data_IF_622979841209
#
_entry.id   IF_622979841209
#
_cell.length_a   1.000
_cell.length_b   1.000
_cell.length_c   1.000
_cell.angle_alpha   90.00
_cell.angle_beta   90.00
_cell.angle_gamma   90.00
#
_symmetry.space_group_name_H-M   'P 1'
#
loop_
_entity.id
_entity.type
_entity.pdbx_description
1 polymer ?
#
# COMPACT_ATOMS: atom_id res chain seq x y z
N UNK A 1 10.42 -21.22 4.17
CA UNK A 1 8.46 -21.48 5.23
C UNK A 1 8.80 -20.13 4.58
N UNK A 2 7.96 -19.43 3.52
CA UNK A 2 7.76 -18.06 2.90
C UNK A 2 7.00 -17.42 3.66
N UNK A 3 7.00 -16.91 4.64
CA UNK A 3 6.31 -15.84 5.00
C UNK A 3 6.67 -14.37 4.72
N UNK A 4 5.51 -13.64 4.26
CA UNK A 4 5.66 -12.28 3.88
C UNK A 4 5.13 -11.08 4.90
N UNK A 5 6.28 -10.37 5.52
CA UNK A 5 5.40 -9.33 6.45
C UNK A 5 5.11 -8.16 5.73
N UNK A 6 4.01 -7.23 5.89
CA UNK A 6 3.60 -6.11 5.25
C UNK A 6 3.05 -5.01 6.39
N UNK A 7 3.50 -4.27 5.47
CA UNK A 7 3.30 -2.72 6.96
C UNK A 7 2.33 -1.82 6.19
N UNK A 8 1.65 -1.06 6.20
CA UNK A 8 0.64 -0.01 5.92
C UNK A 8 1.89 1.49 6.87
N UNK A 9 2.59 2.13 5.93
CA UNK A 9 3.25 3.74 6.20
C UNK A 9 1.90 4.32 5.68
N UNK A 10 1.87 5.24 6.36
CA UNK A 10 1.35 6.79 5.49
C UNK A 10 2.54 7.70 6.07
N UNK A 11 3.59 7.97 5.15
CA UNK A 11 4.29 8.83 5.29
C UNK A 11 3.60 10.43 4.94
N UNK A 12 2.51 10.45 5.47
CA UNK A 12 1.96 12.09 5.71
C UNK A 12 1.09 12.37 6.68
N UNK A 13 1.50 13.06 7.61
CA UNK A 13 0.40 13.56 8.81
C UNK A 13 -0.01 15.02 8.34
N UNK A 14 0.14 15.53 7.06
CA UNK A 14 -1.05 16.24 6.62
C UNK A 14 -1.97 16.35 5.80
N UNK A 15 -3.07 16.24 6.59
CA UNK A 15 -4.41 16.56 6.28
C UNK A 15 -5.52 15.48 5.84
N UNK A 16 -6.69 15.32 6.06
CA UNK A 16 -7.79 14.71 5.64
C UNK A 16 -8.68 13.53 5.59
N UNK A 17 -7.31 12.33 5.75
CA UNK A 17 -7.59 10.95 6.05
C UNK A 17 -7.81 10.26 7.36
N UNK A 18 -7.59 10.94 8.20
CA UNK A 18 -7.31 10.04 9.91
C UNK A 18 -8.41 9.50 10.09
N UNK A 19 -9.67 9.37 10.09
CA UNK A 19 -10.74 8.87 10.38
C UNK A 19 -11.17 7.33 9.87
N UNK A 20 -10.08 7.31 8.61
CA UNK A 20 -10.63 5.84 7.66
C UNK A 20 -9.48 4.71 7.95
N UNK A 21 -9.10 4.84 8.66
CA UNK A 21 -7.60 4.10 8.56
C UNK A 21 -8.22 2.51 8.96
N UNK A 22 -9.04 1.82 9.68
CA UNK A 22 -9.37 0.69 10.20
C UNK A 22 -10.37 0.51 8.89
N UNK A 23 -10.94 1.35 8.03
CA UNK A 23 -11.42 0.37 6.87
C UNK A 23 -10.40 0.21 5.94
N UNK A 24 -9.51 1.20 5.38
CA UNK A 24 -8.28 0.90 4.49
C UNK A 24 -7.37 -0.67 4.95
N UNK A 25 -6.64 -0.72 6.47
CA UNK A 25 -6.48 -1.90 6.58
C UNK A 25 -7.30 -3.08 6.35
N UNK A 26 -8.80 -3.16 6.79
CA UNK A 26 -9.48 -4.03 6.66
C UNK A 26 -9.08 -4.62 4.94
N UNK A 27 -9.49 -3.47 3.64
CA UNK A 27 -9.81 -3.51 2.50
C UNK A 27 -8.29 -4.40 1.91
N UNK A 28 -6.98 -3.83 2.66
CA UNK A 28 -5.73 -4.51 2.38
C UNK A 28 -5.77 -5.70 2.78
N UNK A 29 -6.26 -5.86 4.02
CA UNK A 29 -6.44 -7.15 4.35
C UNK A 29 -6.70 -7.96 3.62
N UNK A 30 -8.43 -7.63 3.39
CA UNK A 30 -8.94 -8.37 2.17
C UNK A 30 -8.33 -8.77 1.00
N UNK A 31 -7.47 -8.07 0.48
CA UNK A 31 -6.56 -7.94 -0.45
C UNK A 31 -5.41 -9.06 -1.04
N UNK A 32 -5.16 -8.89 0.37
CA UNK A 32 -3.69 -9.58 0.63
C UNK A 32 -4.41 -11.28 0.93
N UNK A 33 -5.52 -11.34 1.65
CA UNK A 33 -5.87 -12.88 1.60
C UNK A 33 -6.46 -13.14 0.62
N UNK A 34 -6.77 -12.24 -0.61
CA UNK A 34 -6.91 -13.05 -2.28
C UNK A 34 -5.88 -14.45 -2.45
N UNK A 35 -4.37 -13.51 -2.22
CA UNK A 35 -2.98 -14.20 -2.51
C UNK A 35 -2.50 -15.52 -1.58
N UNK A 36 -2.78 -15.03 -0.03
CA UNK A 36 -2.46 -16.00 0.90
C UNK A 36 -3.50 -17.44 0.68
N UNK A 37 -4.80 -17.19 0.67
CA UNK A 37 -5.67 -18.16 -0.15
C UNK A 37 -5.36 -19.31 -1.38
N UNK A 38 -4.47 -18.90 -2.06
CA UNK A 38 -4.11 -19.36 -3.34
C UNK A 38 -2.61 -20.19 -2.90
N UNK A 39 -1.88 -19.75 -2.20
CA UNK A 39 -0.29 -19.83 -2.08
C UNK A 39 -0.20 -20.56 -0.79
N UNK A 40 1.39 -20.80 -0.44
CA UNK A 40 1.75 -20.81 0.92
C UNK A 40 2.42 -19.31 1.54
N UNK A 41 2.16 -18.15 1.08
CA UNK A 41 2.33 -17.05 1.60
C UNK A 41 1.51 -16.74 2.72
N UNK A 42 2.03 -15.82 3.71
CA UNK A 42 1.09 -15.38 5.10
C UNK A 42 1.06 -14.05 5.10
N UNK A 43 0.23 -13.46 5.25
CA UNK A 43 0.60 -11.88 5.44
C UNK A 43 0.01 -11.44 7.14
N UNK A 44 0.86 -10.81 7.62
CA UNK A 44 0.69 -9.50 8.63
C UNK A 44 1.23 -8.58 9.03
N UNK A 45 0.93 -8.02 9.37
CA UNK A 45 0.96 -6.42 9.80
C UNK A 45 1.94 -6.23 10.68
N UNK A 46 2.47 -5.14 10.17
CA UNK A 46 3.53 -4.90 11.77
C UNK A 46 3.45 -3.68 11.58
N UNK A 47 4.43 -2.86 12.70
CA UNK A 47 4.55 -1.16 12.67
C UNK A 47 6.49 -0.95 12.19
N UNK A 48 6.82 -1.63 11.67
CA UNK A 48 8.27 -1.53 11.00
C UNK A 48 8.34 -0.74 10.03
N UNK A 49 9.29 0.26 9.45
CA UNK A 49 9.82 0.59 8.23
C UNK A 49 10.43 -0.48 7.80
N UNK A 50 10.75 -1.98 7.97
CA UNK A 50 12.10 -2.64 7.68
C UNK A 50 10.82 -4.04 6.98
N UNK A 51 9.25 -3.76 6.77
CA UNK A 51 8.76 -4.31 6.03
C UNK A 51 8.75 -5.25 4.81
N UNK A 52 8.38 -6.39 4.08
CA UNK A 52 8.57 -6.76 2.87
C UNK A 52 7.96 -5.62 1.93
N UNK A 53 6.72 -5.59 2.77
CA UNK A 53 5.76 -4.39 1.34
C UNK A 53 5.41 -3.29 2.36
N UNK A 54 5.68 -2.04 2.08
CA UNK A 54 5.36 -0.43 2.37
C UNK A 54 4.55 -0.23 1.59
N UNK A 55 3.14 0.18 2.08
CA UNK A 55 1.83 0.69 1.78
C UNK A 55 1.82 2.30 1.63
N UNK A 56 1.95 3.05 1.09
CA UNK A 56 1.90 4.42 1.04
C UNK A 56 0.96 5.12 0.02
N UNK A 57 0.56 6.50 0.13
CA UNK A 57 -0.26 7.20 -0.70
C UNK A 57 0.67 8.78 -0.93
N UNK A 58 0.74 8.91 -2.41
CA UNK A 58 1.24 10.11 -2.90
C UNK A 58 0.59 10.86 -4.12
N UNK A 59 0.85 11.95 -4.00
CA UNK A 59 0.38 13.05 -5.10
C UNK A 59 1.90 13.14 -6.15
N UNK A 60 1.75 13.42 -7.19
CA UNK A 60 2.89 13.97 -8.30
C UNK A 60 3.94 12.88 -8.64
N UNK A 61 5.18 13.49 -8.59
CA UNK A 61 6.38 12.88 -8.51
C UNK A 61 7.08 12.72 -6.66
N UNK A 62 7.53 11.67 -6.34
CA UNK A 62 7.42 10.75 -4.67
C UNK A 62 8.36 9.87 -4.94
N UNK A 63 9.43 10.70 -5.25
CA UNK A 63 10.62 10.28 -5.34
C UNK A 63 11.43 8.93 -5.71
N UNK A 64 10.26 8.11 -6.86
CA UNK A 64 10.64 6.90 -7.01
C UNK A 64 11.09 6.87 -8.31
N UNK A 65 10.76 8.20 -9.38
CA UNK A 65 11.33 8.46 -10.72
C UNK A 65 9.73 7.76 -11.70
N UNK A 66 8.58 7.60 -10.78
CA UNK A 66 7.25 7.05 -11.47
C UNK A 66 6.28 7.67 -10.52
N UNK A 67 6.36 9.49 -11.37
CA UNK A 67 5.42 10.01 -10.77
C UNK A 67 3.37 9.50 -11.18
N UNK A 68 3.30 10.09 -10.62
CA UNK A 68 1.42 10.24 -10.48
C UNK A 68 0.96 11.15 -11.82
N UNK A 69 -0.53 10.83 -12.05
CA UNK A 69 -0.78 12.13 -13.12
C UNK A 69 -1.83 12.59 -12.62
N UNK A 70 -2.57 12.57 -11.23
CA UNK A 70 -3.59 12.95 -10.72
C UNK A 70 -4.47 12.45 -11.37
N UNK A 71 -6.16 13.06 -11.18
CA UNK A 71 -6.85 12.24 -11.18
C UNK A 71 -7.11 11.09 -12.22
N UNK A 72 -7.45 10.30 -12.53
CA UNK A 72 -8.09 9.24 -13.19
C UNK A 72 -6.82 7.87 -13.90
N UNK A 73 -5.61 8.59 -14.65
CA UNK A 73 -5.58 7.36 -15.58
C UNK A 73 -4.09 6.72 -14.34
N UNK A 74 -2.92 6.92 -13.97
CA UNK A 74 -2.18 5.95 -13.02
C UNK A 74 -3.23 5.89 -11.51
N UNK A 75 -3.38 4.75 -11.27
CA UNK A 75 -4.31 5.01 -9.90
C UNK A 75 -3.00 4.10 -8.84
N UNK A 76 -2.36 3.17 -9.03
CA UNK A 76 -1.45 2.58 -8.16
C UNK A 76 -0.03 2.35 -8.70
N UNK A 77 0.70 2.16 -8.11
CA UNK A 77 1.93 0.96 -8.81
C UNK A 77 2.09 0.57 -7.42
N UNK A 78 3.55 -1.04 -8.02
CA UNK A 78 3.88 -1.71 -6.93
C UNK A 78 5.30 -1.99 -8.11
N UNK A 79 6.30 -2.35 -6.75
CA UNK A 79 7.56 -2.90 -6.94
C UNK A 79 7.80 -4.33 -6.58
N UNK A 80 8.59 -4.78 -7.80
CA UNK A 80 8.68 -6.30 -7.59
C UNK A 80 9.60 -7.10 -5.73
N UNK A 81 9.42 -7.84 -5.68
CA UNK A 81 10.00 -8.32 -4.52
C UNK A 81 11.58 -7.60 -4.16
N UNK A 82 12.17 -7.47 -3.20
CA UNK A 82 13.76 -7.24 -3.31
C UNK A 82 14.02 -6.35 -2.29
N UNK A 83 15.54 -5.81 -2.40
CA UNK A 83 15.64 -5.07 -1.22
C UNK A 83 15.56 -3.74 -1.40
N UNK A 84 15.11 -2.61 -0.24
CA UNK A 84 15.15 -1.33 -0.56
C UNK A 84 13.70 -1.13 -0.74
N UNK A 85 13.18 -0.77 -1.97
CA UNK A 85 11.61 -0.40 -2.40
C UNK A 85 11.10 -1.47 -2.95
N UNK A 86 11.83 -2.59 -2.82
CA UNK A 86 10.97 -3.85 -3.05
C UNK A 86 9.79 -4.61 -2.79
N UNK A 87 8.53 -4.41 -3.19
CA UNK A 87 7.84 -4.55 -2.61
C UNK A 87 6.95 -4.07 -2.32
N UNK A 88 7.56 -2.39 -1.99
CA UNK A 88 6.48 -1.13 -2.07
C UNK A 88 5.19 -1.20 -2.78
N UNK A 89 4.32 -0.45 -2.31
CA UNK A 89 3.25 -0.21 -3.07
C UNK A 89 2.52 0.80 -2.96
N UNK A 90 2.15 2.10 -4.13
CA UNK A 90 1.46 3.17 -3.53
C UNK A 90 0.53 3.51 -4.38
N UNK A 91 -0.30 4.36 -3.88
CA UNK A 91 -1.57 4.53 -4.73
C UNK A 91 -1.24 6.38 -4.81
N UNK A 92 -2.20 6.63 -5.73
CA UNK A 92 -2.57 8.06 -5.91
C UNK A 92 -3.53 8.48 -5.12
N UNK A 93 -2.73 9.49 -4.81
CA UNK A 93 -3.75 10.39 -3.16
C UNK A 93 -4.52 11.57 -4.00
N UNK A 94 -4.46 11.90 -5.44
CA UNK A 94 -5.03 12.64 -5.71
C UNK A 94 -6.84 11.78 -6.72
N UNK A 95 -7.02 10.65 -6.25
CA UNK A 95 -7.86 9.97 -6.53
C UNK A 95 -8.79 9.93 -5.68
N UNK A 96 -10.25 9.91 -5.49
CA UNK A 96 -11.41 8.81 -5.34
C UNK A 96 -11.14 8.03 -4.55
N UNK A 97 -10.75 7.32 -3.70
CA UNK A 97 -11.09 6.27 -3.49
C UNK A 97 -12.06 5.72 -2.23
N UNK A 98 -12.93 5.06 -2.73
CA UNK A 98 -14.07 4.41 -1.84
C UNK A 98 -14.13 3.40 -1.36
N UNK A 99 -14.11 3.12 -0.09
CA UNK A 99 -14.56 1.94 0.95
C UNK A 99 -16.01 1.58 0.84
N UNK A 100 -16.12 0.31 -0.09
CA UNK A 100 -17.12 -0.87 0.24
C UNK A 100 -18.13 -0.46 1.69
N UNK A 101 -19.57 -0.46 1.23
CA UNK A 101 -20.32 0.14 2.54
C UNK A 101 -20.38 -0.63 3.28
#
# INVERSE_FOLDING_TARGET
WFSSMWWVRRIDQQGEWSEHHGQVRRELDQALAVWARHSNLTFRETNSDDADIVIKFHRGEHGDGYAFDGPGRILAHAFFPGQDRGGDVHFDEDETWLLEY
#
